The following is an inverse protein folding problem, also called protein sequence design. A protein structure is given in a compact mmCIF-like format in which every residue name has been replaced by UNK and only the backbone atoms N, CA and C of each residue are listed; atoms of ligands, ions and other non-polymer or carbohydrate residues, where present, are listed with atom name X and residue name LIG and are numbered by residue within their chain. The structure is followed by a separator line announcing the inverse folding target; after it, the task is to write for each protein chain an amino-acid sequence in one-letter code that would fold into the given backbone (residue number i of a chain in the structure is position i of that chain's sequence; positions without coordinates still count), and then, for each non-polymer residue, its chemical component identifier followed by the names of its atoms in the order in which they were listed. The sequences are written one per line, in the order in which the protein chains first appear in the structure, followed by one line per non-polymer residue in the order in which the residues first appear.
data_IF_361783110391
#
_entry.id   IF_361783110391
#
_cell.length_a   1.000
_cell.length_b   1.000
_cell.length_c   1.000
_cell.angle_alpha   90.00
_cell.angle_beta   90.00
_cell.angle_gamma   90.00
#
_symmetry.space_group_name_H-M   'P 1'
#
loop_
_entity.id
_entity.type
_entity.pdbx_description
1 polymer ?
#
# COMPACT_ATOMS: atom_id res chain seq x y z
N UNK A 1 -15.72 8.11 2.03
CA UNK A 1 -15.39 8.19 0.79
C UNK A 1 -14.09 6.86 0.44
N UNK A 2 -14.88 6.32 -0.53
CA UNK A 2 -13.31 4.94 -0.55
C UNK A 2 -12.07 5.83 -0.91
N UNK A 3 -10.77 4.92 -0.83
CA UNK A 3 -9.89 5.25 -0.95
C UNK A 3 -9.26 6.17 -2.64
N UNK A 4 -10.25 5.49 -3.95
CA UNK A 4 -10.03 5.94 -5.08
C UNK A 4 -10.78 7.34 -5.05
N UNK A 5 -11.68 7.64 -4.47
CA UNK A 5 -12.58 9.09 -4.64
C UNK A 5 -12.00 10.13 -3.28
N UNK A 6 -11.19 9.45 -2.47
CA UNK A 6 -10.52 10.53 -1.82
C UNK A 6 -9.15 10.75 -2.34
N UNK A 7 -8.69 9.58 -2.44
CA UNK A 7 -7.66 10.18 -3.53
C UNK A 7 -7.14 11.31 -4.47
N UNK A 8 -8.43 11.01 -5.36
CA UNK A 8 -8.83 11.77 -6.46
C UNK A 8 -9.16 13.19 -5.90
N UNK A 9 -10.03 13.55 -4.99
CA UNK A 9 -10.47 14.63 -4.43
C UNK A 9 -9.33 15.68 -3.91
N UNK A 10 -8.51 14.72 -3.33
CA UNK A 10 -6.89 15.44 -2.53
C UNK A 10 -6.28 15.92 -3.96
N UNK A 11 -6.02 15.06 -5.14
CA UNK A 11 -5.02 15.62 -6.42
C UNK A 11 -5.95 16.82 -6.94
N UNK A 12 -7.25 16.59 -7.07
CA UNK A 12 -8.11 17.82 -7.88
C UNK A 12 -8.19 19.23 -6.93
N UNK A 13 -7.40 19.02 -5.81
CA UNK A 13 -7.26 20.52 -4.75
C UNK A 13 -8.85 20.57 -4.27
N UNK A 14 -9.36 19.41 -4.13
CA UNK A 14 -10.90 20.13 -3.26
C UNK A 14 -10.61 19.25 -2.01
N UNK A 15 -11.57 18.88 -1.30
CA UNK A 15 -11.68 18.31 0.42
C UNK A 15 -12.27 16.99 0.76
N UNK A 16 -10.93 16.16 0.69
CA UNK A 16 -11.65 14.98 1.14
C UNK A 16 -11.90 14.52 2.45
N UNK A 17 -12.91 13.47 3.16
CA UNK A 17 -12.89 12.98 4.25
C UNK A 17 -11.66 13.31 5.09
N UNK A 18 -10.50 12.59 4.48
CA UNK A 18 -9.11 12.85 5.22
C UNK A 18 -8.19 12.97 4.20
N UNK A 19 -7.21 13.27 4.83
CA UNK A 19 -5.77 12.90 3.65
C UNK A 19 -5.48 11.85 3.05
N UNK A 20 -5.00 11.89 2.14
CA UNK A 20 -4.97 10.30 1.55
C UNK A 20 -3.66 9.61 1.88
N UNK A 21 -3.72 8.45 2.30
CA UNK A 21 -2.43 7.91 2.86
C UNK A 21 -1.85 6.95 1.79
N UNK A 22 -0.40 7.41 1.57
CA UNK A 22 0.78 6.56 0.91
C UNK A 22 1.93 6.00 1.96
N UNK A 23 1.86 4.63 2.22
CA UNK A 23 2.91 4.05 2.55
C UNK A 23 3.49 2.85 1.92
N UNK A 24 4.66 2.50 2.68
CA UNK A 24 5.85 1.24 2.09
C UNK A 24 6.27 1.07 3.19
N UNK A 25 6.98 -0.10 3.04
CA UNK A 25 6.70 -1.18 3.81
C UNK A 25 8.25 -1.86 3.86
N UNK A 26 9.18 -2.08 4.81
CA UNK A 26 10.34 -3.15 4.29
C UNK A 26 9.90 -4.11 4.84
N UNK A 27 10.61 -5.37 4.38
CA UNK A 27 9.99 -6.80 4.09
C UNK A 27 9.89 -7.39 5.97
N UNK A 28 10.61 -6.64 6.54
CA UNK A 28 10.92 -7.35 7.98
C UNK A 28 9.63 -6.22 8.73
N UNK A 29 8.91 -5.50 8.30
CA UNK A 29 8.10 -4.64 9.10
C UNK A 29 6.81 -4.98 8.51
N UNK A 30 6.39 -5.49 7.48
CA UNK A 30 5.73 -6.11 6.68
C UNK A 30 5.11 -7.63 7.01
N UNK A 31 6.13 -8.40 7.41
CA UNK A 31 6.33 -9.62 7.71
C UNK A 31 5.27 -9.70 9.26
N UNK A 32 6.16 -8.35 10.51
CA UNK A 32 5.62 -8.14 11.88
C UNK A 32 4.07 -7.80 11.34
N UNK A 33 3.41 -6.73 10.84
CA UNK A 33 2.20 -6.52 10.54
C UNK A 33 0.94 -7.42 9.87
N UNK A 34 2.07 -8.45 8.94
CA UNK A 34 1.23 -9.47 8.86
C UNK A 34 0.37 -10.53 9.70
N UNK A 35 1.80 -10.64 10.53
CA UNK A 35 1.53 -11.94 12.01
C UNK A 35 0.75 -10.96 13.08
N UNK A 36 1.01 -9.75 13.35
CA UNK A 36 -0.15 -9.42 14.37
C UNK A 36 -1.18 -8.48 13.62
N UNK A 37 -1.49 -9.26 12.82
CA UNK A 37 -3.53 -8.72 12.01
C UNK A 37 -3.81 -10.13 11.48
N UNK A 38 -3.14 -10.94 11.52
CA UNK A 38 -3.50 -11.91 10.70
C UNK A 38 -3.77 -12.12 9.51
N UNK A 39 -2.74 -11.44 8.71
CA UNK A 39 -2.88 -11.14 7.29
C UNK A 39 -2.03 -11.81 6.56
N UNK A 40 -2.27 -12.54 5.45
CA UNK A 40 -1.28 -13.08 4.61
C UNK A 40 0.05 -12.46 4.30
N UNK A 41 0.94 -12.98 4.45
CA UNK A 41 2.39 -12.08 4.03
C UNK A 41 3.00 -12.10 3.01
N UNK A 42 3.07 -11.62 2.09
CA UNK A 42 3.49 -11.17 0.69
C UNK A 42 4.88 -11.35 0.55
N UNK A 43 5.69 -12.62 0.18
CA UNK A 43 7.31 -11.95 0.59
C UNK A 43 7.69 -10.91 -0.94
N UNK A 44 9.16 -10.30 -0.11
CA UNK A 44 9.08 -9.17 -1.22
C UNK A 44 9.91 -9.60 -2.50
N UNK A 45 9.51 -8.85 -3.19
CA UNK A 45 10.09 -8.74 -4.81
C UNK A 45 11.41 -8.28 -4.64
N UNK A 46 12.00 -9.70 -5.32
CA UNK A 46 13.67 -9.07 -5.66
C UNK A 46 13.67 -8.12 -6.72
N UNK A 47 13.82 -6.70 -6.19
CA UNK A 47 14.14 -5.73 -6.91
C UNK A 47 14.62 -4.22 -6.22
N UNK A 48 15.17 -3.31 -6.95
CA UNK A 48 16.18 -2.20 -6.26
C UNK A 48 14.56 -1.66 -5.16
N UNK A 49 13.66 -1.43 -5.74
CA UNK A 49 12.85 -0.74 -5.01
C UNK A 49 11.71 -2.03 -4.03
N UNK A 50 12.03 -2.74 -3.83
CA UNK A 50 11.50 -4.30 -3.08
C UNK A 50 10.46 -3.62 -2.14
N UNK A 51 10.80 -2.55 -0.95
CA UNK A 51 9.76 -2.02 0.25
C UNK A 51 8.54 -1.20 -0.49
N UNK A 52 8.69 -0.90 -1.67
CA UNK A 52 7.46 0.02 -2.29
C UNK A 52 6.61 -0.59 -3.36
N UNK A 53 6.92 -1.90 -3.54
CA UNK A 53 6.24 -2.26 -4.88
C UNK A 53 5.90 -4.02 -4.29
N UNK A 54 6.40 -4.11 -3.21
CA UNK A 54 5.48 -5.26 -2.59
C UNK A 54 4.67 -4.93 -1.26
N UNK A 55 4.26 -5.90 -1.10
CA UNK A 55 3.01 -6.25 0.04
C UNK A 55 2.00 -5.53 -0.39
N UNK A 56 1.11 -5.40 -1.54
CA UNK A 56 0.33 -4.48 -1.92
C UNK A 56 -0.93 -5.14 -1.37
N UNK A 57 -1.29 -6.77 -1.32
CA UNK A 57 -2.73 -7.33 -0.59
C UNK A 57 -2.17 -6.48 1.15
N UNK A 58 -1.42 -6.73 1.76
CA UNK A 58 -1.14 -6.59 2.72
C UNK A 58 -1.55 -5.13 2.90
N UNK A 59 -0.85 -4.26 2.76
CA UNK A 59 -1.42 -2.77 2.53
C UNK A 59 -2.83 -2.02 2.12
N UNK A 60 -3.36 -3.04 1.39
CA UNK A 60 -4.68 -2.50 0.90
C UNK A 60 -5.63 -3.05 2.01
N UNK A 61 -5.36 -4.34 2.32
CA UNK A 61 -6.44 -4.92 4.05
C UNK A 61 -6.12 -4.22 5.00
N UNK A 62 -4.95 -2.71 5.02
CA UNK A 62 -4.87 -1.93 5.97
C UNK A 62 -4.95 -0.88 5.81
N UNK A 63 -5.89 -0.53 4.79
CA UNK A 63 -6.92 0.96 4.52
C UNK A 63 -5.74 1.96 3.84
N UNK A 64 -4.37 1.61 3.14
CA UNK A 64 -4.00 2.42 2.05
C UNK A 64 -4.48 3.26 1.13
N UNK A 65 -4.49 4.25 0.59
CA UNK A 65 -4.99 4.86 -0.12
C UNK A 65 -4.97 4.74 -1.66
N UNK A 66 -3.04 4.54 -1.64
CA UNK A 66 -2.60 4.77 -2.68
C UNK A 66 -1.11 3.43 -2.58
N UNK A 67 -1.60 2.49 -3.56
CA UNK A 67 -0.45 1.58 -4.01
C UNK A 67 0.23 1.88 -4.84
N UNK A 68 2.00 1.40 -4.94
CA UNK A 68 2.62 1.70 -5.77
C UNK A 68 2.92 0.49 -6.37
N UNK A 69 2.89 0.44 -7.57
CA UNK A 69 3.27 -0.71 -8.58
C UNK A 69 4.39 -0.71 -9.32
N UNK A 70 5.19 -1.74 -9.46
CA UNK A 70 5.97 -1.54 -10.39
C UNK A 70 5.46 -2.40 -11.59
N UNK A 71 5.92 -1.96 -12.77
CA UNK A 71 5.14 -2.25 -14.51
C UNK A 71 5.84 -4.00 -14.38
N UNK A 72 6.91 -4.36 -13.61
CA UNK A 72 7.53 -5.84 -13.60
C UNK A 72 7.01 -6.58 -12.48
N UNK A 73 5.86 -6.09 -11.59
CA UNK A 73 5.73 -6.99 -10.57
C UNK A 73 4.45 -8.22 -11.20
N UNK A 74 4.46 -9.53 -10.33
CA UNK A 74 4.06 -10.20 -11.34
C UNK A 74 2.75 -10.16 -10.82
N UNK A 75 1.80 -10.78 -12.17
CA UNK A 75 0.40 -10.32 -11.77
C UNK A 75 -0.26 -11.17 -10.54
#
# INVERSE_FOLDING_TARGET
MNARERTLAAINHRQPDRPPVYVSLTPQIAEKLSEAYGLPFEPAIDAMESARISHMGLLTEMGADIIAIAPTAPP
#
